data_IF_198222452148
#
_entry.id   IF_198222452148
#
_cell.length_a   1.000
_cell.length_b   1.000
_cell.length_c   1.000
_cell.angle_alpha   90.00
_cell.angle_beta   90.00
_cell.angle_gamma   90.00
#
_symmetry.space_group_name_H-M   'P 1'
#
loop_
_entity.id
_entity.type
_entity.pdbx_description
1 polymer ?
#
# COMPACT_ATOMS: atom_id res chain seq x y z
N UNK A 1 14.48 -14.88 -13.70
CA UNK A 1 13.57 -13.93 -13.61
C UNK A 1 13.63 -14.21 -12.02
N UNK A 2 13.92 -13.49 -10.75
CA UNK A 2 13.76 -14.02 -9.79
C UNK A 2 12.77 -13.63 -8.63
N UNK A 3 11.24 -14.08 -8.99
CA UNK A 3 9.85 -14.37 -8.83
C UNK A 3 9.30 -15.70 -9.34
N UNK A 4 8.51 -15.93 -8.30
CA UNK A 4 7.91 -17.03 -7.88
C UNK A 4 5.94 -16.40 -8.95
N UNK A 5 5.48 -16.81 -9.48
CA UNK A 5 4.27 -16.78 -10.00
C UNK A 5 3.44 -18.06 -9.73
N UNK A 6 2.14 -17.90 -9.26
CA UNK A 6 1.74 -18.67 -9.13
C UNK A 6 0.04 -18.69 -9.52
N UNK A 7 -0.58 -18.98 -10.53
CA UNK A 7 -1.68 -18.98 -11.18
C UNK A 7 -2.94 -18.93 -10.27
N UNK A 8 -3.98 -18.48 -9.90
CA UNK A 8 -5.11 -18.30 -9.03
C UNK A 8 -6.50 -19.10 -10.20
N UNK A 9 -7.32 -19.94 -9.57
CA UNK A 9 -8.12 -20.06 -10.37
C UNK A 9 -9.20 -19.04 -10.95
N UNK A 10 -9.16 -19.10 -12.56
CA UNK A 10 -10.36 -17.99 -12.85
C UNK A 10 -11.46 -18.36 -13.40
N UNK A 11 -12.40 -17.86 -13.89
CA UNK A 11 -13.51 -17.90 -14.63
C UNK A 11 -13.93 -18.83 -16.12
N UNK A 12 -12.09 -18.43 -17.07
CA UNK A 12 -11.92 -18.56 -18.24
C UNK A 12 -12.07 -17.25 -19.17
N UNK A 13 -12.69 -16.46 -18.24
CA UNK A 13 -12.99 -15.06 -18.87
C UNK A 13 -11.94 -13.68 -18.24
N UNK A 14 -10.95 -14.63 -18.11
CA UNK A 14 -9.93 -13.31 -17.19
C UNK A 14 -10.37 -12.54 -15.69
N UNK A 15 -11.44 -13.43 -15.42
CA UNK A 15 -12.13 -13.17 -13.86
C UNK A 15 -11.69 -14.48 -12.99
N UNK A 16 -11.72 -13.53 -11.59
CA UNK A 16 -11.38 -14.60 -10.23
C UNK A 16 -12.64 -15.22 -10.15
N UNK A 17 -12.39 -16.59 -9.88
CA UNK A 17 -13.42 -17.58 -9.20
C UNK A 17 -13.58 -17.33 -8.18
N UNK A 18 -14.31 -18.16 -7.60
CA UNK A 18 -14.49 -18.29 -5.95
C UNK A 18 -13.26 -19.11 -4.87
N UNK A 19 -12.75 -20.07 -5.94
CA UNK A 19 -11.46 -21.25 -5.78
C UNK A 19 -10.53 -20.01 -5.32
N UNK A 20 -10.30 -18.69 -6.12
CA UNK A 20 -9.46 -17.85 -6.41
C UNK A 20 -9.25 -17.48 -4.85
N UNK A 21 -9.74 -17.00 -3.89
CA UNK A 21 -9.52 -16.42 -2.52
C UNK A 21 -9.56 -17.31 -1.66
N UNK A 22 -9.59 -18.85 -1.83
CA UNK A 22 -9.30 -19.88 -1.28
C UNK A 22 -7.59 -19.82 -0.84
N UNK A 23 -7.45 -20.12 -2.42
CA UNK A 23 -6.28 -20.14 -2.64
C UNK A 23 -5.00 -19.14 -2.29
N UNK A 24 -5.43 -18.05 -2.60
CA UNK A 24 -4.73 -16.39 -2.39
C UNK A 24 -5.05 -16.58 -0.93
N UNK A 25 -5.78 -16.75 0.65
CA UNK A 25 -5.84 -16.74 1.84
C UNK A 25 -4.76 -17.93 2.13
N UNK A 26 -4.71 -18.70 1.70
CA UNK A 26 -3.84 -20.11 2.18
C UNK A 26 -2.48 -19.88 1.73
N UNK A 27 -1.95 -18.95 0.55
CA UNK A 27 -0.63 -18.93 0.06
C UNK A 27 -0.51 -17.58 0.83
N UNK A 28 -1.13 -16.54 1.39
CA UNK A 28 -0.95 -15.70 1.92
C UNK A 28 -0.41 -16.01 3.14
N UNK A 29 -0.99 -16.57 4.05
CA UNK A 29 -0.77 -17.06 5.29
C UNK A 29 0.10 -18.21 5.59
N UNK A 30 0.93 -18.53 4.27
CA UNK A 30 1.98 -19.31 4.62
C UNK A 30 3.26 -18.33 3.96
N UNK A 31 3.28 -17.23 3.98
CA UNK A 31 3.67 -15.92 3.39
C UNK A 31 4.25 -15.20 4.96
N UNK A 32 5.43 -14.29 4.94
CA UNK A 32 5.68 -13.35 6.16
C UNK A 32 4.65 -11.79 5.96
N UNK A 33 4.51 -11.96 4.80
CA UNK A 33 3.75 -10.68 4.76
C UNK A 33 2.99 -10.61 3.21
N UNK A 34 1.83 -9.46 2.92
CA UNK A 34 1.56 -9.80 1.51
C UNK A 34 1.24 -8.48 1.45
N UNK A 35 1.47 -8.22 0.11
CA UNK A 35 0.98 -7.17 -0.52
C UNK A 35 -0.21 -7.15 -1.74
N UNK A 36 -1.47 -6.50 -1.44
CA UNK A 36 -2.58 -6.91 -2.19
C UNK A 36 -2.96 -5.25 -2.97
N UNK A 37 -2.90 -4.98 -4.24
CA UNK A 37 -3.91 -4.14 -5.34
C UNK A 37 -3.52 -3.99 -6.14
N UNK A 38 -2.37 -3.61 -6.60
CA UNK A 38 -1.63 -3.28 -7.70
C UNK A 38 -2.05 -4.54 -9.19
N UNK A 39 -2.90 -3.55 -9.91
CA UNK A 39 -3.24 -4.66 -11.43
C UNK A 39 -4.54 -5.24 -10.98
N UNK A 40 -5.07 -5.33 -10.14
CA UNK A 40 -6.40 -6.35 -10.03
C UNK A 40 -7.46 -5.73 -10.55
N UNK A 41 -7.68 -4.76 -11.38
CA UNK A 41 -8.47 -4.58 -11.88
C UNK A 41 -9.95 -4.12 -11.24
N UNK A 42 -11.39 -3.74 -12.30
CA UNK A 42 -12.35 -3.66 -10.83
C UNK A 42 -13.25 -4.73 -11.05
N UNK A 43 -13.83 -5.28 -10.77
CA UNK A 43 -15.21 -6.23 -10.70
C UNK A 43 -16.01 -6.05 -8.95
N UNK A 44 -17.30 -6.86 -9.32
CA UNK A 44 -17.48 -7.36 -8.01
C UNK A 44 -16.94 -8.45 -7.40
N UNK A 45 -16.00 -9.67 -8.38
CA UNK A 45 -15.64 -10.70 -7.65
C UNK A 45 -14.34 -10.40 -7.38
N UNK A 46 -13.72 -9.26 -7.73
CA UNK A 46 -12.59 -8.39 -7.33
C UNK A 46 -13.06 -7.83 -5.63
N UNK A 47 -14.05 -7.28 -5.61
CA UNK A 47 -14.79 -6.73 -3.86
C UNK A 47 -14.93 -7.70 -3.38
N UNK A 48 -15.66 -8.87 -3.69
CA UNK A 48 -15.91 -9.95 -2.60
C UNK A 48 -14.25 -10.94 -2.54
N UNK A 49 -12.94 -10.96 -3.24
CA UNK A 49 -12.03 -11.71 -2.62
C UNK A 49 -11.06 -11.02 -1.74
N UNK A 50 -11.21 -9.11 -2.23
CA UNK A 50 -10.00 -8.39 -1.58
C UNK A 50 -11.16 -8.25 0.35
N UNK A 51 -12.05 -8.41 0.34
CA UNK A 51 -12.83 -8.39 1.08
C UNK A 51 -12.69 -10.07 2.17
N UNK A 52 -12.43 -10.71 1.58
CA UNK A 52 -12.00 -12.00 2.12
C UNK A 52 -11.00 -12.15 2.76
N UNK A 53 -10.06 -11.69 1.42
CA UNK A 53 -8.10 -11.35 2.15
C UNK A 53 -7.99 -10.55 3.39
N UNK A 54 -9.28 -9.25 3.03
CA UNK A 54 -8.54 -8.47 4.65
C UNK A 54 -9.42 -9.29 5.69
N UNK A 55 -10.39 -9.34 5.88
CA UNK A 55 -10.61 -10.54 7.13
C UNK A 55 -10.18 -12.05 7.14
N UNK A 56 -9.68 -12.53 6.08
CA UNK A 56 -8.73 -14.01 6.60
C UNK A 56 -7.54 -14.22 6.81
N UNK A 57 -6.79 -13.37 6.30
CA UNK A 57 -5.58 -12.97 6.31
C UNK A 57 -5.06 -13.00 7.64
N UNK A 58 -3.92 -13.74 8.20
CA UNK A 58 -3.55 -13.42 9.41
C UNK A 58 -1.93 -12.78 9.79
N UNK A 59 -1.52 -12.90 8.46
CA UNK A 59 0.06 -11.92 8.19
C UNK A 59 -0.29 -10.72 8.09
N UNK A 60 0.83 -9.77 8.21
CA UNK A 60 0.44 -8.61 7.90
C UNK A 60 0.59 -8.03 6.43
N UNK A 61 -0.41 -7.61 5.89
CA UNK A 61 -1.09 -6.87 4.84
C UNK A 61 -0.77 -5.81 4.46
N UNK A 62 -0.34 -5.38 3.05
CA UNK A 62 -0.46 -3.96 2.48
C UNK A 62 -1.87 -4.20 1.42
N UNK A 63 -2.29 -3.39 1.67
CA UNK A 63 -3.68 -2.77 0.41
C UNK A 63 -3.61 -1.52 0.39
N UNK A 64 -3.21 -1.67 -1.39
CA UNK A 64 -3.33 -0.36 -2.13
C UNK A 64 -3.94 -0.32 -3.19
N UNK A 65 -4.00 0.83 -4.18
CA UNK A 65 -4.37 0.21 -5.41
C UNK A 65 -6.19 0.18 -5.20
N UNK A 66 -6.45 -0.98 -6.15
CA UNK A 66 -7.79 -1.52 -6.40
C UNK A 66 -8.45 -2.35 -4.91
N UNK A 67 -7.51 -2.67 -3.86
CA UNK A 67 -7.77 -3.00 -2.92
C UNK A 67 -8.54 -2.22 -2.38
N UNK A 68 -7.58 -1.10 -1.90
CA UNK A 68 -8.51 -0.21 -1.58
C UNK A 68 -9.97 0.60 -2.70
N UNK A 69 -9.97 0.48 -3.76
CA UNK A 69 -11.20 0.64 -4.04
C UNK A 69 -12.18 -0.23 -3.75
N UNK A 70 -11.78 -1.76 -3.62
CA UNK A 70 -12.70 -2.19 -3.27
C UNK A 70 -13.36 -2.53 -1.87
N UNK A 71 -12.09 -2.36 -0.99
CA UNK A 71 -12.68 -2.22 0.55
C UNK A 71 -13.61 -1.21 0.32
N UNK A 72 -13.47 0.03 -0.21
CA UNK A 72 -14.31 1.05 -0.08
C UNK A 72 -15.89 0.91 -0.84
N UNK A 73 -16.07 -0.08 -1.59
CA UNK A 73 -17.59 -0.69 -1.66
C UNK A 73 -17.88 -1.43 -0.49
N UNK A 74 -17.39 -1.77 0.00
CA UNK A 74 -18.15 -2.71 1.69
C UNK A 74 -19.07 -1.87 2.56
N UNK A 75 -20.16 -2.01 2.43
CA UNK A 75 -21.10 -1.89 3.29
C UNK A 75 -20.88 -1.71 5.01
N UNK A 76 -21.25 -0.75 5.17
CA UNK A 76 -20.45 -0.39 7.16
C UNK A 76 -18.86 -0.20 7.29
N UNK A 77 -18.21 -0.51 6.59
CA UNK A 77 -16.51 -0.10 6.38
C UNK A 77 -16.02 -1.14 6.50
N UNK A 78 -14.51 -0.78 6.62
CA UNK A 78 -13.55 -2.03 7.01
C UNK A 78 -14.30 -3.26 8.10
N UNK A 79 -14.48 -4.33 7.56
CA UNK A 79 -14.44 -5.32 8.53
C UNK A 79 -13.14 -5.61 9.77
N UNK A 80 -13.49 -6.62 10.26
CA UNK A 80 -12.44 -7.21 11.88
C UNK A 80 -11.24 -7.43 11.03
N UNK A 81 -10.16 -7.18 10.86
CA UNK A 81 -9.11 -7.82 10.09
C UNK A 81 -8.52 -8.70 11.63
N UNK A 82 -7.74 -10.05 10.74
CA UNK A 82 -7.10 -10.93 11.95
C UNK A 82 -6.11 -10.87 12.10
N UNK A 83 -5.07 -10.16 11.55
CA UNK A 83 -3.45 -9.26 11.26
C UNK A 83 -3.51 -7.89 11.08
N UNK A 84 -2.21 -7.51 10.93
CA UNK A 84 -2.05 -6.19 10.98
C UNK A 84 -2.34 -5.80 9.39
N UNK A 85 -3.18 -4.41 9.70
CA UNK A 85 -3.02 -3.92 7.64
C UNK A 85 -2.18 -1.99 7.99
N UNK A 86 -1.63 -2.35 6.69
CA UNK A 86 -1.40 -1.22 6.48
C UNK A 86 -2.11 -0.76 4.89
N UNK A 87 -2.87 0.15 4.79
CA UNK A 87 -3.44 0.72 4.17
C UNK A 87 -2.70 1.86 3.43
N UNK A 88 -2.43 2.19 2.18
CA UNK A 88 -1.34 3.12 1.71
C UNK A 88 -2.60 4.49 0.54
N UNK A 89 -3.56 4.76 0.76
CA UNK A 89 -4.29 5.30 -0.25
C UNK A 89 -3.67 6.65 -0.45
N UNK A 90 -4.00 7.08 -1.56
CA UNK A 90 -3.33 8.59 -2.35
C UNK A 90 -5.41 9.33 -1.41
N UNK A 91 -5.12 10.23 -1.98
CA UNK A 91 -6.15 12.12 -1.12
C UNK A 91 -7.45 11.41 -1.51
N UNK A 92 -7.64 11.09 -3.13
CA UNK A 92 -8.96 10.41 -3.97
C UNK A 92 -9.39 8.72 -2.98
N UNK A 93 -8.96 7.98 -3.03
CA UNK A 93 -8.54 6.59 -2.36
C UNK A 93 -9.47 6.60 -0.93
N UNK A 94 -8.64 7.19 -0.20
CA UNK A 94 -8.82 7.88 1.04
C UNK A 94 -10.46 8.35 1.29
N UNK A 95 -10.62 9.26 0.34
CA UNK A 95 -12.00 9.71 0.01
C UNK A 95 -13.49 9.28 0.23
N UNK A 96 -12.65 8.30 -0.44
CA UNK A 96 -13.68 6.60 -0.88
C UNK A 96 -13.63 5.65 0.13
N UNK A 97 -12.77 5.59 0.73
CA UNK A 97 -12.70 4.77 2.46
C UNK A 97 -13.70 5.49 3.36
N UNK A 98 -13.53 7.13 3.73
CA UNK A 98 -13.53 7.41 4.71
C UNK A 98 -15.55 7.59 3.65
N UNK A 99 -15.95 7.52 2.34
CA UNK A 99 -17.44 8.02 1.79
C UNK A 99 -17.45 9.58 1.88
N UNK A 100 -16.49 10.33 1.86
CA UNK A 100 -16.77 11.67 1.69
C UNK A 100 -15.92 12.17 0.41
N UNK A 101 -16.34 12.32 -0.86
CA UNK A 101 -15.49 13.21 -1.54
C UNK A 101 -15.32 14.72 -1.55
N UNK A 102 -15.97 14.97 -0.66
CA UNK A 102 -15.85 16.38 -0.71
C UNK A 102 -14.59 16.89 0.15
N UNK A 103 -14.36 16.08 0.83
CA UNK A 103 -13.38 16.49 2.13
C UNK A 103 -12.06 16.74 1.23
N UNK A 104 -11.44 18.42 1.55
CA UNK A 104 -10.28 18.36 0.83
C UNK A 104 -8.74 17.69 1.18
N UNK A 105 -7.38 17.71 0.68
CA UNK A 105 -6.71 17.04 1.23
C UNK A 105 -6.15 17.13 2.49
N UNK A 106 -6.06 18.80 3.38
CA UNK A 106 -5.79 18.85 4.85
C UNK A 106 -7.02 18.36 5.26
N UNK A 107 -8.32 18.18 4.90
CA UNK A 107 -9.10 17.60 5.44
C UNK A 107 -9.20 16.07 5.27
N UNK A 108 -8.73 15.43 4.30
CA UNK A 108 -8.36 14.16 4.48
C UNK A 108 -6.95 13.63 5.92
N UNK A 109 -6.22 14.87 5.91
CA UNK A 109 -4.89 14.47 6.67
C UNK A 109 -5.41 14.29 7.69
N UNK A 110 -6.06 15.69 8.20
CA UNK A 110 -6.97 15.67 9.80
C UNK A 110 -7.42 14.62 10.18
N UNK A 111 -8.37 14.08 9.11
CA UNK A 111 -9.40 12.97 9.25
C UNK A 111 -8.29 11.29 9.86
N UNK A 112 -7.04 11.22 8.99
CA UNK A 112 -6.59 9.81 8.80
C UNK A 112 -6.18 9.01 9.96
N UNK A 113 -5.78 10.30 11.21
CA UNK A 113 -5.32 9.54 12.22
C UNK A 113 -6.82 9.12 13.38
N UNK A 114 -7.63 9.67 13.14
CA UNK A 114 -9.14 9.34 13.55
C UNK A 114 -10.05 7.97 13.08
N UNK A 115 -9.44 7.95 12.02
CA UNK A 115 -9.88 6.59 10.62
C UNK A 115 -9.28 5.50 11.23
N UNK A 116 -7.36 5.62 11.23
CA UNK A 116 -6.66 4.83 11.84
C UNK A 116 -6.71 3.91 12.98
N UNK A 117 -7.30 5.09 14.04
CA UNK A 117 -7.87 4.66 15.59
C UNK A 117 -9.08 3.52 15.37
N UNK A 118 -10.05 4.10 14.59
CA UNK A 118 -11.04 3.45 14.38
C UNK A 118 -11.08 2.35 14.03
N UNK A 119 -10.28 1.91 13.13
CA UNK A 119 -10.81 0.55 12.58
C UNK A 119 -9.46 -0.15 13.01
N UNK A 120 -8.32 0.16 13.16
CA UNK A 120 -6.98 -0.58 14.19
C UNK A 120 -5.97 -0.89 13.11
N UNK A 121 -5.98 0.06 12.22
CA UNK A 121 -5.18 0.04 11.09
C UNK A 121 -3.94 0.83 10.92
N UNK A 122 -3.09 0.76 10.18
CA UNK A 122 -1.66 2.22 9.34
C UNK A 122 -2.13 2.31 8.22
N UNK A 123 -2.43 4.17 8.46
CA UNK A 123 -2.84 4.52 7.39
C UNK A 123 -1.61 5.52 6.92
N UNK A 124 -0.98 5.23 5.30
CA UNK A 124 0.24 5.69 4.73
C UNK A 124 -0.94 6.80 4.10
N UNK A 125 -1.05 7.77 4.25
CA UNK A 125 -1.80 9.05 2.99
C UNK A 125 -1.01 9.63 2.02
N UNK A 126 -0.77 8.94 1.03
CA UNK A 126 0.11 9.68 0.05
C UNK A 126 -0.12 10.87 -0.52
N UNK A 127 0.58 11.63 -0.97
CA UNK A 127 0.69 13.10 -1.07
C UNK A 127 2.19 13.67 -0.63
N UNK A 128 1.89 14.78 -1.49
CA UNK A 128 3.47 15.86 -0.80
C UNK A 128 2.92 15.84 0.70
N UNK A 129 4.46 15.43 1.19
CA UNK A 129 4.67 14.90 2.81
C UNK A 129 3.52 14.27 2.86
N UNK A 130 4.34 12.61 2.82
CA UNK A 130 3.37 11.80 3.21
C UNK A 130 2.93 11.48 4.52
N UNK A 131 1.67 11.33 4.96
CA UNK A 131 1.15 11.15 6.16
C UNK A 131 1.68 9.61 6.55
N UNK A 132 2.17 9.31 8.13
CA UNK A 132 1.68 7.83 8.32
C UNK A 132 1.39 8.07 9.82
N UNK A 133 0.14 7.33 10.22
CA UNK A 133 -0.56 6.92 11.20
C UNK A 133 -0.93 5.55 11.73
N UNK A 134 -0.72 5.25 13.20
CA UNK A 134 -1.74 4.34 13.42
C UNK A 134 -2.97 4.91 14.46
N UNK A 135 -2.74 5.84 14.32
CA UNK A 135 -4.25 6.97 15.29
C UNK A 135 -3.66 7.22 16.28
N UNK A 136 -2.64 7.10 16.98
CA UNK A 136 -1.79 7.27 17.98
C UNK A 136 -0.82 8.13 17.76
N UNK A 137 0.41 7.49 17.38
CA UNK A 137 1.62 7.97 16.67
C UNK A 137 1.11 8.90 15.24
N UNK A 138 1.68 9.61 14.59
CA UNK A 138 1.77 10.63 13.41
C UNK A 138 3.31 10.86 13.15
N UNK A 139 3.45 10.23 11.71
CA UNK A 139 4.78 10.92 11.35
C UNK A 139 4.26 11.59 9.92
N UNK A 140 5.56 12.57 9.72
CA UNK A 140 5.44 13.40 7.99
C UNK A 140 6.24 13.04 7.48
N UNK A 141 6.64 12.54 6.33
CA UNK A 141 7.77 11.82 5.62
C UNK A 141 7.84 13.38 4.50
N UNK A 142 9.24 13.40 4.51
CA UNK A 142 9.55 15.00 4.20
C UNK A 142 10.27 14.69 3.17
N UNK A 143 10.79 13.40 2.24
CA UNK A 143 11.72 13.24 1.35
C UNK A 143 10.56 12.88 0.24
N UNK A 144 11.14 12.86 -1.51
CA UNK A 144 10.85 12.71 -2.54
C UNK A 144 10.45 13.88 -3.06
N UNK A 145 9.94 14.08 -4.27
CA UNK A 145 9.55 15.23 -5.09
C UNK A 145 8.59 14.97 -6.41
N UNK A 146 8.28 16.03 -7.08
CA UNK A 146 7.23 16.05 -7.94
C UNK A 146 6.92 14.93 -8.94
N UNK A 147 8.10 14.73 -9.17
CA UNK A 147 8.20 13.84 -10.44
C UNK A 147 8.19 12.07 -10.01
N UNK A 148 7.77 11.40 -8.91
CA UNK A 148 7.61 10.56 -8.32
C UNK A 148 5.55 10.08 -8.77
N UNK A 149 5.26 11.43 -8.71
CA UNK A 149 3.94 11.32 -9.29
C UNK A 149 3.53 10.33 -10.46
N UNK A 150 4.31 9.58 -10.97
CA UNK A 150 4.36 8.95 -12.23
C UNK A 150 3.69 7.06 -11.61
N UNK A 151 2.83 6.86 -12.91
CA UNK A 151 2.46 5.44 -12.69
C UNK A 151 3.30 4.30 -12.17
N UNK A 152 2.26 3.54 -11.40
CA UNK A 152 3.77 2.51 -10.90
C UNK A 152 4.34 2.79 -9.43
N UNK A 153 4.41 4.34 -9.07
CA UNK A 153 5.48 4.40 -8.20
C UNK A 153 4.98 3.93 -6.84
N UNK A 154 3.12 3.91 -6.78
CA UNK A 154 2.67 3.31 -5.76
C UNK A 154 3.12 1.95 -5.46
N UNK A 155 3.07 1.50 -6.65
CA UNK A 155 3.15 -0.50 -6.84
C UNK A 155 4.80 -0.64 -5.97
N UNK A 156 5.66 0.43 -6.32
CA UNK A 156 6.98 0.34 -5.35
C UNK A 156 6.98 0.57 -3.96
N UNK A 157 6.53 1.70 -3.64
CA UNK A 157 6.16 1.71 -2.47
C UNK A 157 5.63 0.09 -1.39
N UNK A 158 4.67 -0.27 -2.02
CA UNK A 158 3.69 -1.00 -1.86
C UNK A 158 4.56 -2.28 -1.40
N UNK A 159 5.31 -2.66 -2.67
CA UNK A 159 6.43 -3.68 -2.54
C UNK A 159 7.48 -3.55 -1.33
N UNK A 160 8.25 -2.41 -0.98
CA UNK A 160 8.85 -1.84 -0.06
C UNK A 160 8.43 -2.30 1.10
N UNK A 161 7.13 -1.45 1.37
CA UNK A 161 6.48 -1.75 2.56
C UNK A 161 6.00 -3.32 3.11
N UNK A 162 5.69 -4.15 2.21
CA UNK A 162 5.67 -5.19 2.45
C UNK A 162 7.15 -6.39 2.64
N UNK A 163 7.99 -5.43 1.64
CA UNK A 163 9.55 -6.69 2.13
C UNK A 163 9.69 -6.05 3.39
N UNK A 164 9.89 -5.17 4.19
CA UNK A 164 10.07 -4.16 5.43
C UNK A 164 9.15 -5.53 6.52
N UNK A 165 7.89 -5.51 5.94
CA UNK A 165 7.08 -6.08 6.84
C UNK A 165 7.56 -7.60 7.65
N UNK A 166 8.12 -8.32 5.90
CA UNK A 166 8.46 -9.29 6.07
C UNK A 166 9.74 -9.57 6.75
N UNK A 167 10.97 -8.79 7.54
CA UNK A 167 12.17 -8.86 8.02
C UNK A 167 11.48 -8.13 9.50
N UNK A 168 10.52 -8.53 9.95
CA UNK A 168 9.87 -8.42 11.72
C UNK A 168 9.78 -6.97 12.05
N UNK A 169 9.95 -6.12 10.86
CA UNK A 169 9.71 -4.42 11.55
C UNK A 169 8.43 -4.58 12.17
N UNK A 170 7.74 -3.80 13.56
CA UNK A 170 6.80 -3.11 13.65
C UNK A 170 5.75 -2.66 12.19
N UNK A 171 4.46 -2.83 12.16
CA UNK A 171 3.65 -2.28 11.26
C UNK A 171 3.91 -1.08 11.15
N UNK A 172 3.50 -0.30 11.70
CA UNK A 172 3.87 1.40 12.08
C UNK A 172 5.43 1.76 11.43
N UNK A 173 6.73 1.30 12.35
CA UNK A 173 7.86 1.17 11.61
C UNK A 173 8.17 0.57 10.21
N UNK A 174 8.11 -0.33 9.50
CA UNK A 174 7.72 -0.32 8.50
C UNK A 174 7.18 0.49 7.22
N UNK A 175 6.10 1.13 7.77
CA UNK A 175 5.28 2.45 6.75
C UNK A 175 5.95 3.46 6.99
N UNK A 176 6.63 3.68 7.92
CA UNK A 176 7.55 5.09 8.31
C UNK A 176 8.59 4.60 7.52
N UNK A 177 9.97 4.19 7.58
CA UNK A 177 10.97 3.64 6.92
C UNK A 177 10.41 3.33 5.70
N UNK A 178 9.64 2.63 5.20
CA UNK A 178 8.83 2.79 3.40
C UNK A 178 8.93 3.98 2.61
N UNK A 179 8.48 4.49 3.40
CA UNK A 179 8.13 5.75 2.31
C UNK A 179 9.12 6.58 2.59
N UNK A 180 10.12 7.00 3.57
CA UNK A 180 10.99 7.34 3.57
C UNK A 180 12.25 7.36 2.65
N UNK A 181 12.13 5.65 2.57
CA UNK A 181 13.52 5.25 1.33
C UNK A 181 12.59 5.33 0.15
N UNK A 182 11.37 5.18 -0.22
CA UNK A 182 11.07 5.23 -1.60
C UNK A 182 10.90 6.48 -1.68
N UNK A 183 10.75 7.63 -0.79
CA UNK A 183 11.22 9.43 -1.11
C UNK A 183 12.38 9.38 -1.30
N UNK A 184 13.07 8.60 -0.55
CA UNK A 184 14.87 8.93 -0.89
C UNK A 184 15.24 8.40 -2.61
N UNK A 185 14.38 7.45 -2.59
CA UNK A 185 15.33 6.49 -4.03
C UNK A 185 14.38 7.74 -5.03
N UNK A 186 13.18 8.15 -4.52
CA UNK A 186 13.10 9.05 -6.08
C UNK A 186 13.44 10.36 -6.06
N UNK A 187 14.29 11.11 -4.91
CA UNK A 187 15.29 12.36 -4.57
C UNK A 187 16.29 11.86 -5.09
N UNK A 188 16.84 10.52 -5.14
CA UNK A 188 18.40 10.07 -6.09
C UNK A 188 18.27 9.92 -7.20
N UNK A 189 16.92 9.32 -7.68
CA UNK A 189 16.40 9.07 -9.46
C UNK A 189 15.70 10.59 -9.74
N UNK A 190 15.97 11.52 -9.15
CA UNK A 190 15.49 12.87 -9.85
C UNK A 190 16.65 13.41 -9.78
N UNK A 191 17.54 13.46 -9.19
CA UNK A 191 19.38 13.35 -9.63
C UNK A 191 20.13 13.43 -10.60
N UNK A 192 19.46 11.90 -11.21
CA UNK A 192 20.03 11.25 -12.03
C UNK A 192 19.31 11.30 -13.53
N UNK A 193 18.01 11.42 -12.98
CA UNK A 193 17.11 11.95 -14.75
C UNK A 193 16.37 12.74 -14.74
N UNK A 194 16.59 13.50 -14.17
CA UNK A 194 15.61 14.49 -14.00
C UNK A 194 14.52 15.10 -13.47
N UNK A 195 13.36 15.60 -12.77
CA UNK A 195 12.05 15.36 -12.58
C UNK A 195 10.63 14.89 -13.62
N UNK A 196 10.92 15.55 -14.67
CA UNK A 196 10.17 15.08 -16.29
C UNK A 196 10.48 13.54 -16.69
N UNK A 197 11.13 13.24 -16.92
CA UNK A 197 11.78 11.85 -17.00
C UNK A 197 12.03 10.59 -16.00
N UNK A 198 11.13 10.84 -15.23
CA UNK A 198 10.95 9.80 -13.55
C UNK A 198 10.35 8.78 -13.75
N UNK A 199 10.49 7.52 -13.94
CA UNK A 199 9.59 6.69 -13.73
C UNK A 199 9.66 5.97 -12.24
N UNK A 200 8.94 4.66 -12.47
CA UNK A 200 8.74 4.21 -11.30
C UNK A 200 10.10 2.75 -11.20
N UNK A 201 11.17 2.65 -12.53
CA UNK A 201 11.70 1.62 -12.77
C UNK A 201 12.92 2.09 -12.31
N UNK A 202 12.93 4.10 -12.35
CA UNK A 202 13.89 4.67 -11.91
C UNK A 202 14.27 4.78 -10.33
N UNK A 203 12.92 4.75 -9.77
CA UNK A 203 12.75 4.88 -8.15
C UNK A 203 13.16 3.64 -7.71
N UNK A 204 12.81 2.54 -8.61
CA UNK A 204 13.47 1.19 -7.75
C UNK A 204 14.59 0.66 -7.81
N UNK A 205 15.25 1.08 -9.15
CA UNK A 205 16.35 1.15 -9.19
C UNK A 205 17.48 1.85 -8.35
N UNK A 206 17.02 2.75 -7.85
CA UNK A 206 17.71 3.84 -6.80
C UNK A 206 17.40 3.38 -5.49
N UNK A 207 16.47 2.28 -5.15
CA UNK A 207 16.25 2.15 -4.01
C UNK A 207 17.96 1.37 -2.96
N UNK A 208 18.62 0.72 -3.74
CA UNK A 208 19.62 0.30 -2.93
C UNK A 208 20.49 1.08 -2.35
N UNK A 209 20.73 2.52 -3.08
CA UNK A 209 21.68 3.50 -3.00
C UNK A 209 21.16 4.16 -1.91
N UNK A 210 19.48 4.16 -1.69
CA UNK A 210 18.74 5.01 -0.51
C UNK A 210 18.97 4.28 0.85
N UNK A 211 18.72 2.56 0.40
CA UNK A 211 19.17 1.95 1.89
C UNK A 211 20.62 1.81 2.27
N UNK A 212 21.34 2.13 1.43
CA UNK A 212 22.85 2.35 1.64
C UNK A 212 23.16 3.78 2.49
N UNK A 213 22.83 4.90 2.10
CA UNK A 213 22.76 6.07 2.93
C UNK A 213 22.00 6.12 4.02
N UNK A 214 21.09 5.76 4.52
CA UNK A 214 20.54 5.21 5.86
C UNK A 214 21.23 4.56 6.72
N UNK A 215 22.49 3.52 6.39
CA UNK A 215 23.43 2.58 6.72
C UNK A 215 24.50 3.50 7.52
N UNK A 216 24.83 4.66 6.84
CA UNK A 216 26.34 5.31 6.94
C UNK A 216 25.31 6.32 7.43
N UNK A 217 24.54 7.07 8.00
CA UNK A 217 23.95 7.98 9.04
C UNK A 217 23.64 7.67 10.36
#
# INVERSE_FOLDING_TARGET
>A
PNYMTVALPDTGDGQFSAGATQKLVELANHSTSVGIGPGMSRSEAINKLVADAYEKIRVPAVFDADALNALAQLDGGLPKARGPRVLTPHVGEFRRLVRDDTLSPAECRACAPEFACRHGVIVVLKGHRSLVTDGQTTHENDTGNPGMATGGSGDVLTGVISSLLSQDLSPLDAAILGVHVHGLAGDIACSKFGEVSLDAENVKDCLSEAFMKLADD
#
